data_IF_884693734945
#
_entry.id   IF_884693734945
#
_cell.length_a   1.000
_cell.length_b   1.000
_cell.length_c   1.000
_cell.angle_alpha   90.00
_cell.angle_beta   90.00
_cell.angle_gamma   90.00
#
_symmetry.space_group_name_H-M   'P 1'
#
loop_
_entity.id
_entity.type
_entity.pdbx_description
1 polymer ?
#
# COMPACT_ATOMS: atom_id res chain seq x y z
N UNK A 1 11.27 1.00 -0.13
CA UNK A 1 10.85 0.65 1.06
C UNK A 1 9.89 -0.64 0.34
N UNK A 2 10.23 -1.63 0.65
CA UNK A 2 9.03 -2.93 0.15
C UNK A 2 7.68 -2.53 0.36
N UNK A 3 7.41 -2.83 -0.38
CA UNK A 3 5.32 -2.55 -0.31
C UNK A 3 4.99 -4.12 0.85
N UNK A 4 4.26 -3.83 1.77
CA UNK A 4 3.88 -4.48 2.66
C UNK A 4 1.91 -4.53 3.10
N UNK A 5 1.37 -5.57 2.49
CA UNK A 5 -0.10 -5.47 1.76
C UNK A 5 -0.59 -5.90 3.40
N UNK A 6 -0.20 -6.11 4.28
CA UNK A 6 -0.93 -6.32 5.64
C UNK A 6 -1.01 -4.75 6.23
N UNK A 7 0.14 -3.98 6.17
CA UNK A 7 -0.14 -2.66 6.38
C UNK A 7 -0.75 -1.40 5.69
N UNK A 8 -0.79 -1.97 4.04
CA UNK A 8 -1.94 -1.41 3.41
C UNK A 8 -3.21 -1.99 4.10
N UNK A 9 -3.89 -2.83 4.46
CA UNK A 9 -5.40 -3.19 4.45
C UNK A 9 -5.15 -2.74 5.90
N UNK A 10 -4.56 -2.35 6.35
CA UNK A 10 -4.72 -1.94 8.01
C UNK A 10 -4.68 -1.06 8.31
N UNK A 11 -4.02 0.18 6.88
CA UNK A 11 -4.08 2.00 7.02
C UNK A 11 -5.79 1.68 6.26
N UNK A 12 -5.92 0.91 5.63
CA UNK A 12 -7.58 1.07 4.64
C UNK A 12 -8.61 0.83 5.37
N UNK A 13 -8.73 -0.05 6.42
CA UNK A 13 -9.26 0.10 7.59
C UNK A 13 -9.62 0.63 8.11
N UNK A 14 -8.35 1.45 8.56
CA UNK A 14 -8.38 2.36 9.93
C UNK A 14 -9.37 3.90 9.40
N UNK A 15 -8.71 4.38 8.01
CA UNK A 15 -9.75 4.99 7.29
C UNK A 15 -10.91 4.86 7.45
N UNK A 16 -11.36 3.63 6.62
CA UNK A 16 -12.85 3.43 6.32
C UNK A 16 -13.59 3.28 7.84
N UNK A 17 -12.75 2.93 8.70
CA UNK A 17 -13.70 3.49 10.05
C UNK A 17 -13.24 4.69 10.97
N UNK A 18 -12.78 5.64 9.94
CA UNK A 18 -12.60 6.88 10.76
C UNK A 18 -13.96 8.43 9.71
N UNK A 19 -14.16 8.84 10.49
CA UNK A 19 -15.22 10.56 10.16
C UNK A 19 -14.26 11.48 9.51
N UNK A 20 -13.20 11.21 10.08
CA UNK A 20 -12.22 12.01 9.94
C UNK A 20 -10.80 11.75 9.00
N UNK A 21 -10.46 12.33 8.25
CA UNK A 21 -8.65 12.65 7.61
C UNK A 21 -7.74 12.17 9.05
N UNK A 22 -6.84 10.90 8.86
CA UNK A 22 -5.95 11.08 9.82
C UNK A 22 -4.30 11.32 9.49
N UNK A 23 -3.79 12.27 10.39
CA UNK A 23 -2.19 12.01 10.20
C UNK A 23 -1.68 10.90 10.74
N UNK A 24 -0.19 10.29 9.84
CA UNK A 24 0.64 9.29 9.40
C UNK A 24 0.94 9.38 10.86
N UNK A 25 0.79 9.87 12.08
CA UNK A 25 1.46 9.96 13.59
C UNK A 25 0.36 9.30 14.20
N UNK A 26 -0.96 9.11 13.58
CA UNK A 26 -2.03 8.46 14.39
C UNK A 26 -1.85 6.88 14.04
N UNK A 27 -1.11 6.46 13.22
CA UNK A 27 -1.45 5.04 12.61
C UNK A 27 0.16 4.65 13.02
N UNK A 28 1.16 5.44 13.60
CA UNK A 28 2.78 4.69 13.93
C UNK A 28 2.05 3.64 15.09
N UNK A 29 3.10 2.31 15.08
CA UNK A 29 3.12 1.50 16.20
C UNK A 29 4.58 1.16 16.08
N UNK A 30 5.00 0.46 17.24
CA UNK A 30 6.68 -0.24 17.49
C UNK A 30 6.80 -1.23 16.17
N UNK A 31 5.89 -1.98 15.81
CA UNK A 31 6.10 -2.52 14.12
C UNK A 31 6.21 -1.48 12.96
N UNK A 32 5.22 -0.64 12.96
CA UNK A 32 5.09 0.12 11.35
C UNK A 32 5.65 1.80 11.91
N UNK A 33 7.18 1.94 12.22
CA UNK A 33 7.23 3.39 12.47
C UNK A 33 6.62 4.58 11.36
N UNK A 34 7.08 5.78 11.41
CA UNK A 34 6.50 6.81 10.74
C UNK A 34 7.03 6.89 9.26
N UNK A 35 8.14 6.53 8.79
CA UNK A 35 8.55 6.42 7.72
C UNK A 35 8.01 5.25 6.97
N UNK A 36 7.82 4.14 7.84
CA UNK A 36 6.90 3.33 6.72
C UNK A 36 5.39 3.43 6.48
N UNK A 37 4.59 4.08 7.80
CA UNK A 37 3.52 4.10 7.33
C UNK A 37 3.24 5.07 6.68
N UNK A 38 4.65 6.78 6.55
CA UNK A 38 3.63 7.52 5.29
C UNK A 38 4.36 6.81 3.85
N UNK A 39 4.95 6.03 4.09
CA UNK A 39 5.66 5.49 2.81
C UNK A 39 4.56 4.78 2.02
N UNK A 40 3.56 3.73 2.97
CA UNK A 40 2.72 3.23 2.43
C UNK A 40 1.27 3.84 2.15
N UNK A 41 1.27 5.36 3.00
CA UNK A 41 -0.02 5.96 2.34
C UNK A 41 -0.03 6.61 1.25
N UNK A 42 1.96 6.64 1.14
CA UNK A 42 2.08 7.52 -0.46
C UNK A 42 1.47 6.70 -1.70
N UNK A 43 2.02 5.44 -1.11
CA UNK A 43 1.48 4.22 -2.18
C UNK A 43 0.23 3.94 -2.75
N UNK A 44 -0.90 4.15 -1.43
CA UNK A 44 -2.18 3.63 -1.28
C UNK A 44 -2.99 5.22 -2.31
N UNK A 45 -2.25 6.54 -1.86
CA UNK A 45 -2.52 7.71 -2.70
C UNK A 45 -2.42 7.34 -4.39
N UNK A 46 -1.17 7.17 -4.96
CA UNK A 46 -0.51 6.14 -5.92
C UNK A 46 -1.50 5.52 -7.01
N UNK A 47 -2.39 4.64 -6.10
CA UNK A 47 -2.65 3.81 -6.48
C UNK A 47 -4.64 3.73 -6.62
N UNK A 48 -4.75 5.39 -6.36
CA UNK A 48 -6.05 6.18 -6.45
C UNK A 48 -6.96 5.95 -5.47
N UNK A 49 -6.52 4.93 -4.09
CA UNK A 49 -7.89 4.30 -3.44
C UNK A 49 -8.32 5.04 -2.23
N UNK A 50 -7.24 6.33 -2.43
CA UNK A 50 -7.81 7.50 -1.39
C UNK A 50 -7.35 8.54 -1.52
N UNK A 51 -7.48 9.74 -0.80
CA UNK A 51 -7.11 10.92 -1.01
C UNK A 51 -5.74 11.37 -0.10
N UNK A 52 -4.92 11.55 -0.68
CA UNK A 52 -3.49 11.87 0.48
C UNK A 52 -2.78 13.92 0.11
N UNK A 53 -2.43 13.50 0.78
CA UNK A 53 -1.41 14.79 1.16
C UNK A 53 -0.34 14.29 2.06
N UNK A 54 0.67 14.23 1.10
CA UNK A 54 2.19 14.16 1.36
C UNK A 54 3.04 14.85 0.92
N UNK A 55 4.18 15.88 2.00
CA UNK A 55 5.05 16.53 2.00
C UNK A 55 6.71 15.88 2.41
N UNK A 56 7.27 16.54 1.13
CA UNK A 56 8.83 15.51 1.07
C UNK A 56 9.90 16.86 1.55
N UNK A 57 10.87 16.52 2.04
CA UNK A 57 12.29 17.58 2.09
C UNK A 57 13.14 17.18 0.79
N UNK A 58 14.25 17.44 0.72
CA UNK A 58 15.36 17.17 -0.12
C UNK A 58 15.65 15.82 0.04
N UNK A 59 15.96 14.81 -1.33
CA UNK A 59 16.35 13.91 -1.10
C UNK A 59 15.03 12.96 -0.99
N UNK A 60 13.57 13.45 -1.14
CA UNK A 60 12.90 12.40 -1.29
C UNK A 60 12.15 11.94 -0.41
N UNK A 61 12.69 12.11 0.96
CA UNK A 61 12.25 11.72 2.56
C UNK A 61 10.57 12.28 2.50
N UNK A 62 10.10 11.61 3.12
CA UNK A 62 8.20 12.35 3.42
C UNK A 62 8.84 12.12 4.78
N UNK A 63 8.18 13.64 5.11
CA UNK A 63 8.39 14.22 6.39
C UNK A 63 6.61 15.01 7.09
N UNK A 64 5.61 14.52 6.31
CA UNK A 64 4.54 14.91 6.56
C UNK A 64 3.40 13.64 5.65
N UNK A 65 2.21 12.87 6.07
CA UNK A 65 1.13 12.48 5.35
C UNK A 65 0.28 12.60 6.07
N UNK A 66 -0.50 13.14 5.48
CA UNK A 66 -1.63 12.89 6.10
C UNK A 66 -2.52 12.05 4.82
N UNK A 67 -3.86 11.36 5.25
CA UNK A 67 -4.84 9.98 4.29
C UNK A 67 -6.25 11.06 4.75
N UNK A 68 -6.54 10.92 3.76
CA UNK A 68 -8.44 11.52 3.58
C UNK A 68 -8.95 10.27 3.37
N UNK A 69 -10.08 10.76 2.85
CA UNK A 69 -11.18 9.49 2.59
C UNK A 69 -11.17 8.56 1.72
N UNK A 70 -11.49 7.42 1.44
CA UNK A 70 -11.51 6.38 0.51
C UNK A 70 -11.78 7.20 -0.90
N UNK A 71 -11.32 6.54 -1.84
CA UNK A 71 -12.20 6.97 -3.48
C UNK A 71 -13.61 5.98 -3.33
N UNK A 72 -14.01 5.82 -4.67
CA UNK A 72 -15.09 5.09 -4.81
C UNK A 72 -14.48 3.62 -4.72
N UNK A 73 -12.73 3.69 -5.54
CA UNK A 73 -12.26 2.47 -5.60
C UNK A 73 -11.57 1.93 -4.33
N UNK A 74 -11.23 2.71 -3.90
CA UNK A 74 -10.93 2.14 -2.18
C UNK A 74 -12.02 1.80 -1.63
N UNK A 75 -13.52 2.02 -1.89
CA UNK A 75 -14.37 1.45 -1.01
C UNK A 75 -14.55 -0.07 -1.27
N UNK A 76 -14.62 -0.35 -2.70
CA UNK A 76 -14.22 -1.80 -3.44
C UNK A 76 -13.70 -2.64 -3.04
N UNK A 77 -12.55 -1.95 -3.29
CA UNK A 77 -11.13 -2.56 -2.22
C UNK A 77 -11.19 -3.16 -0.95
N UNK A 78 -11.20 -2.35 -0.94
CA UNK A 78 -11.75 -2.51 1.07
C UNK A 78 -12.56 -3.54 1.60
N UNK A 79 -14.06 -3.13 0.65
CA UNK A 79 -15.05 -4.47 0.61
C UNK A 79 -14.48 -5.87 0.10
N UNK A 80 -13.83 -5.88 -0.43
CA UNK A 80 -12.77 -6.80 -1.05
C UNK A 80 -11.63 -7.57 -0.09
N UNK A 81 -11.25 -7.00 0.75
CA UNK A 81 -10.15 -7.56 1.27
C UNK A 81 -10.95 -7.79 3.22
N UNK A 82 -12.24 -7.07 3.42
CA UNK A 82 -12.82 -6.72 4.94
C UNK A 82 -12.99 -8.43 5.26
N UNK A 83 -13.20 -9.12 4.53
CA UNK A 83 -13.53 -10.71 5.14
C UNK A 83 -11.88 -10.99 5.16
N UNK A 84 -11.71 -11.96 5.92
CA UNK A 84 -10.23 -12.64 6.78
C UNK A 84 -10.08 -13.39 5.97
N UNK A 85 -11.38 -14.37 5.34
CA UNK A 85 -11.10 -15.51 4.39
C UNK A 85 -10.77 -14.99 3.03
N UNK A 86 -11.04 -14.00 2.93
CA UNK A 86 -10.53 -13.19 1.10
C UNK A 86 -9.95 -13.17 0.99
N UNK A 87 -9.38 -11.96 2.41
CA UNK A 87 -8.24 -11.37 2.49
C UNK A 87 -6.94 -12.41 2.17
N UNK A 88 -6.90 -13.81 3.68
CA UNK A 88 -6.31 -14.55 3.25
C UNK A 88 -5.61 -15.56 1.15
N UNK A 89 -6.84 -15.10 0.82
CA UNK A 89 -7.30 -16.25 -0.58
C UNK A 89 -6.25 -15.05 -1.54
N UNK A 90 -6.35 -13.44 -1.42
CA UNK A 90 -6.10 -12.85 -1.89
C UNK A 90 -4.12 -12.78 -1.74
N UNK A 91 -3.80 -12.64 -0.37
CA UNK A 91 -2.08 -12.57 -0.13
C UNK A 91 -1.85 -14.35 -0.84
N UNK A 92 -2.31 -15.12 -0.76
CA UNK A 92 -2.42 -16.53 -1.57
C UNK A 92 -1.82 -16.55 -3.19
N UNK A 93 -3.15 -15.32 -3.70
CA UNK A 93 -2.70 -14.93 -4.78
C UNK A 93 -1.75 -14.54 -5.08
N UNK A 94 -1.32 -13.61 -4.88
CA UNK A 94 -0.29 -12.11 -4.93
C UNK A 94 0.91 -13.04 -4.73
N UNK A 95 0.93 -13.66 -3.47
CA UNK A 95 2.24 -14.59 -3.74
C UNK A 95 2.31 -15.54 -4.38
N UNK A 96 1.28 -16.21 -5.20
CA UNK A 96 1.92 -17.18 -6.15
C UNK A 96 2.41 -16.24 -7.67
N UNK A 97 1.30 -14.92 -7.60
CA UNK A 97 1.74 -14.40 -9.06
C UNK A 97 3.12 -13.36 -8.83
N UNK A 98 3.37 -13.31 -7.46
CA UNK A 98 4.61 -12.52 -7.32
C UNK A 98 5.27 -13.32 -7.48
N UNK A 99 5.61 -14.61 -7.04
CA UNK A 99 6.66 -15.66 -7.30
C UNK A 99 6.65 -15.93 -8.71
N UNK A 100 5.64 -15.81 -9.59
CA UNK A 100 5.59 -16.08 -11.27
C UNK A 100 5.84 -15.11 -12.07
N UNK A 101 5.30 -13.79 -11.55
CA UNK A 101 5.94 -12.76 -12.49
C UNK A 101 7.22 -12.40 -12.73
N UNK A 102 7.42 -12.31 -11.51
CA UNK A 102 8.91 -11.28 -11.35
C UNK A 102 10.31 -12.36 -11.89
N UNK A 103 10.00 -13.82 -11.83
CA UNK A 103 10.53 -14.73 -12.57
C UNK A 103 10.42 -14.74 -14.03
N UNK A 104 9.44 -14.41 -14.46
CA UNK A 104 9.14 -14.82 -15.94
C UNK A 104 9.97 -13.45 -16.52
N UNK A 105 9.75 -12.12 -16.12
CA UNK A 105 9.88 -10.96 -16.40
C UNK A 105 11.62 -10.56 -16.52
N UNK A 106 12.09 -11.13 -15.29
CA UNK A 106 13.81 -11.18 -14.98
C UNK A 106 14.28 -11.88 -16.32
N UNK A 107 13.63 -13.08 -16.32
CA UNK A 107 14.17 -14.10 -17.31
C UNK A 107 14.00 -13.54 -18.61
N UNK A 108 13.12 -12.98 -18.81
CA UNK A 108 12.37 -12.64 -20.62
C UNK A 108 13.66 -11.41 -20.53
N UNK A 109 14.00 -10.40 -19.39
CA UNK A 109 15.22 -9.08 -20.03
C UNK A 109 16.28 -10.14 -20.66
N UNK A 110 16.29 -11.12 -19.68
CA UNK A 110 17.96 -11.47 -19.56
C UNK A 110 18.24 -12.78 -20.47
N UNK A 111 17.49 -12.70 -21.50
CA UNK A 111 17.95 -13.43 -22.71
C UNK A 111 17.80 -12.15 -24.00
N UNK A 112 17.05 -11.19 -23.57
CA UNK A 112 17.19 -10.63 -25.05
C UNK A 112 18.60 -10.03 -25.16
N UNK A 113 19.48 -9.33 -24.27
CA UNK A 113 20.80 -9.32 -24.34
C UNK A 113 22.01 -10.15 -25.00
N UNK A 114 21.99 -10.64 -25.47
CA UNK A 114 22.33 -11.63 -25.99
C UNK A 114 22.69 -12.42 -27.62
N UNK A 115 22.40 -10.82 -28.55
CA UNK A 115 22.31 -10.80 -30.02
C UNK A 115 22.34 -9.50 -30.35
#
# INVERSE_FOLDING_TARGET
>A
MRRDMDLVRRILLEVGDSDLPLDANALVTDEYPFEQVAYHIDLIGQAGLVWVDVSRMIGDRIVRAGIGPLTWEGNEYLDAIRDDTVWRRVKTRIAKTVGSATIDTVIAHLRVDQW
#
